data_IF_378419462621
#
_entry.id   IF_378419462621
#
_cell.length_a   1.000
_cell.length_b   1.000
_cell.length_c   1.000
_cell.angle_alpha   90.00
_cell.angle_beta   90.00
_cell.angle_gamma   90.00
#
_symmetry.space_group_name_H-M   'P 1'
#
loop_
_entity.id
_entity.type
_entity.pdbx_description
1 polymer ?
#
# COMPACT_ATOMS: atom_id res chain seq x y z
N UNK A 1 -7.27 9.66 12.75
CA UNK A 1 -7.98 10.04 14.15
C UNK A 1 -7.74 12.20 13.45
N UNK A 2 -8.40 12.91 13.76
CA UNK A 2 -8.07 14.31 13.92
C UNK A 2 -6.70 14.66 13.98
N UNK A 3 -5.83 15.48 13.12
CA UNK A 3 -4.62 15.78 13.11
C UNK A 3 -3.59 14.63 13.36
N UNK A 4 -4.03 13.28 12.60
CA UNK A 4 -2.92 12.67 12.14
C UNK A 4 -1.89 12.95 10.98
N UNK A 5 -0.83 12.94 10.93
CA UNK A 5 -0.22 13.08 9.64
C UNK A 5 0.58 12.19 8.96
N UNK A 6 0.66 11.60 7.81
CA UNK A 6 1.31 11.18 7.19
C UNK A 6 2.37 11.33 6.12
N UNK A 7 3.42 10.84 6.64
CA UNK A 7 4.67 11.12 5.57
C UNK A 7 4.39 9.69 4.75
N UNK A 8 4.41 9.98 3.37
CA UNK A 8 4.45 8.91 2.42
C UNK A 8 6.00 9.22 1.25
N UNK A 9 6.73 8.39 1.12
CA UNK A 9 7.67 8.63 -0.16
C UNK A 9 7.29 8.13 -1.24
N UNK A 10 7.48 8.68 -2.54
CA UNK A 10 7.50 8.23 -3.51
C UNK A 10 8.11 6.92 -3.82
N UNK A 11 7.43 5.90 -4.70
CA UNK A 11 8.11 5.11 -4.82
C UNK A 11 8.53 4.59 -6.50
N UNK A 12 10.11 4.43 -6.18
CA UNK A 12 11.11 4.49 -7.62
C UNK A 12 10.77 3.12 -8.14
N UNK A 13 11.04 2.15 -7.54
CA UNK A 13 10.90 1.16 -8.29
C UNK A 13 10.27 -0.20 -6.73
N UNK A 14 9.05 -0.59 -7.71
CA UNK A 14 8.75 -1.80 -7.05
C UNK A 14 9.51 -2.67 -6.11
N UNK A 15 10.23 -3.34 -7.27
CA UNK A 15 10.53 -3.94 -7.21
C UNK A 15 11.59 -4.49 -5.71
N UNK A 16 11.79 -2.81 -5.38
CA UNK A 16 12.49 -2.74 -3.81
C UNK A 16 11.43 -3.16 -2.76
N UNK A 17 10.28 -2.49 -3.15
CA UNK A 17 9.44 -2.55 -2.18
C UNK A 17 9.19 -3.77 -1.12
N UNK A 18 9.57 -3.89 -0.02
CA UNK A 18 9.63 -4.94 1.26
C UNK A 18 8.01 -5.87 1.41
N UNK A 19 7.76 -6.60 2.26
CA UNK A 19 7.00 -7.21 2.38
C UNK A 19 6.72 -6.74 4.00
N UNK A 20 5.30 -6.35 3.77
CA UNK A 20 4.85 -5.79 4.87
C UNK A 20 4.25 -4.03 4.89
N UNK A 21 4.80 -3.59 3.91
CA UNK A 21 5.59 -1.83 3.39
C UNK A 21 3.89 -1.49 3.39
N UNK A 22 3.42 -0.33 4.01
CA UNK A 22 2.32 0.70 3.59
C UNK A 22 2.42 0.91 2.44
N UNK A 23 1.47 0.97 1.17
CA UNK A 23 1.56 1.72 0.30
C UNK A 23 0.55 2.18 -0.15
N UNK A 24 0.68 3.56 -0.57
CA UNK A 24 -1.01 4.41 -1.37
C UNK A 24 -0.38 3.98 -2.83
N UNK A 25 -1.60 2.69 -3.50
CA UNK A 25 -1.85 2.41 -4.77
C UNK A 25 -2.79 2.57 -5.59
N UNK A 26 -2.89 3.19 -6.83
CA UNK A 26 -4.31 2.86 -7.47
C UNK A 26 -4.80 1.74 -8.01
N UNK A 27 -5.72 1.14 -8.07
CA UNK A 27 -6.29 -0.07 -8.53
C UNK A 27 -7.08 -0.08 -9.37
N UNK A 28 -7.15 -0.86 -10.65
CA UNK A 28 -8.36 -0.29 -11.31
C UNK A 28 -9.40 -0.69 -11.22
N UNK A 29 -11.00 0.15 -11.20
CA UNK A 29 -12.07 0.13 -10.27
C UNK A 29 -12.45 0.10 -8.91
N UNK A 30 -11.38 0.27 -8.52
CA UNK A 30 -11.47 0.80 -6.64
C UNK A 30 -10.84 1.73 -6.52
N UNK A 31 -10.02 2.74 -7.26
CA UNK A 31 -9.61 3.86 -7.06
C UNK A 31 -8.10 3.55 -5.97
N UNK A 32 -7.94 4.75 -5.42
CA UNK A 32 -6.63 4.96 -5.13
C UNK A 32 -6.82 4.36 -3.08
N UNK A 33 -6.17 3.06 -3.19
CA UNK A 33 -6.13 2.83 -1.44
C UNK A 33 -4.84 2.50 -0.66
N UNK A 34 -4.67 2.76 0.60
CA UNK A 34 -3.90 2.53 1.40
C UNK A 34 -3.60 0.87 2.34
N UNK A 35 -2.85 0.51 1.51
CA UNK A 35 -3.04 -1.31 2.11
C UNK A 35 -1.30 -1.76 2.55
N UNK A 36 -1.14 -2.50 3.02
CA UNK A 36 0.19 -3.40 3.21
C UNK A 36 0.32 -4.12 1.80
N UNK A 37 1.56 -4.07 1.89
CA UNK A 37 2.12 -4.90 0.50
C UNK A 37 2.68 -6.02 0.66
N UNK A 38 2.70 -6.88 -0.04
CA UNK A 38 2.92 -8.20 0.25
C UNK A 38 3.58 -8.83 -1.39
N UNK A 39 4.36 -9.18 -1.75
CA UNK A 39 4.96 -9.76 -2.79
C UNK A 39 5.05 -11.39 -2.84
N UNK A 40 4.40 -12.24 -3.89
CA UNK A 40 4.80 -13.87 -3.83
C UNK A 40 5.34 -14.06 -4.98
N UNK A 41 6.37 -14.14 -5.55
CA UNK A 41 6.68 -14.45 -7.29
C UNK A 41 6.37 -13.45 -8.35
N UNK A 42 5.56 -12.86 -8.70
CA UNK A 42 5.10 -12.39 -9.70
C UNK A 42 4.10 -11.59 -9.31
N UNK A 43 3.46 -12.37 -8.07
CA UNK A 43 1.85 -12.15 -7.63
C UNK A 43 1.73 -10.67 -6.54
N UNK A 44 1.37 -9.72 -6.91
CA UNK A 44 1.11 -8.87 -5.54
C UNK A 44 -0.11 -8.89 -4.51
N UNK A 45 0.01 -8.76 -3.39
CA UNK A 45 -0.96 -9.27 -3.03
C UNK A 45 -1.53 -8.01 -1.80
N UNK A 46 -2.09 -7.00 -1.87
CA UNK A 46 -2.61 -5.63 -1.04
C UNK A 46 -3.53 -6.27 0.22
N UNK A 47 -3.37 -6.15 1.49
CA UNK A 47 -4.25 -6.54 2.48
C UNK A 47 -4.07 -5.19 3.20
N UNK A 48 -5.53 -5.40 3.67
CA UNK A 48 -6.09 -4.51 4.71
C UNK A 48 -5.67 -4.27 6.22
N UNK A 49 -5.32 -3.69 6.87
CA UNK A 49 -5.12 -4.08 8.29
C UNK A 49 -6.59 -4.58 9.02
N UNK A 50 -8.09 -4.74 8.64
CA UNK A 50 -9.39 -5.40 9.10
C UNK A 50 -9.24 -6.80 8.23
N UNK A 51 -8.40 -7.79 9.41
CA UNK A 51 -8.76 -8.96 8.61
C UNK A 51 -10.13 -9.74 7.91
N UNK A 52 -11.34 -9.03 8.65
CA UNK A 52 -12.35 -9.00 7.77
C UNK A 52 -12.41 -8.69 6.18
N UNK A 53 -11.28 -8.17 5.44
CA UNK A 53 -11.47 -7.92 4.44
C UNK A 53 -10.21 -8.75 3.61
N UNK A 54 -10.94 -9.59 2.56
CA UNK A 54 -9.75 -10.38 1.90
C UNK A 54 -8.71 -9.59 1.14
N UNK A 55 -7.63 -10.29 1.06
CA UNK A 55 -6.36 -9.53 0.23
C UNK A 55 -6.74 -9.31 -1.61
N UNK A 56 -6.52 -8.07 -1.89
CA UNK A 56 -6.30 -8.52 -3.36
C UNK A 56 -5.45 -8.48 -3.77
N UNK A 57 -5.44 -9.54 -4.84
CA UNK A 57 -4.79 -10.53 -5.76
C UNK A 57 -4.46 -9.55 -7.08
N UNK A 58 -3.48 -9.06 -7.44
CA UNK A 58 -3.10 -8.52 -8.42
C UNK A 58 -1.26 -8.90 -9.26
N UNK A 59 -1.53 -8.87 -10.82
CA UNK A 59 -0.17 -8.91 -11.08
C UNK A 59 0.49 -7.66 -10.99
N UNK A 60 2.01 -7.07 -11.53
CA UNK A 60 2.48 -6.15 -10.61
C UNK A 60 2.10 -4.97 -11.92
N UNK A 61 2.02 -5.20 -12.98
CA UNK A 61 1.22 -4.26 -13.87
C UNK A 61 -0.21 -4.18 -14.17
N UNK A 62 -0.80 -4.00 -13.10
CA UNK A 62 -2.14 -3.83 -12.84
C UNK A 62 -2.00 -2.90 -11.63
N UNK A 63 -1.27 -2.51 -11.25
CA UNK A 63 -1.31 -1.72 -9.80
C UNK A 63 -0.28 -0.38 -10.32
N UNK A 64 -1.01 0.65 -9.68
CA UNK A 64 0.36 1.85 -9.72
C UNK A 64 0.42 2.70 -8.42
N UNK A 65 1.53 2.18 -7.75
CA UNK A 65 2.02 2.60 -6.61
C UNK A 65 2.30 3.98 -6.79
N UNK A 66 2.15 4.80 -5.36
CA UNK A 66 2.12 6.31 -5.71
C UNK A 66 2.71 6.50 -4.40
N UNK A 67 3.18 6.26 -3.43
CA UNK A 67 4.18 6.19 -2.31
C UNK A 67 4.03 4.85 -1.49
N UNK A 68 5.07 5.13 -0.75
CA UNK A 68 5.09 4.10 0.64
C UNK A 68 5.13 5.15 2.25
N UNK A 69 4.41 4.38 3.17
CA UNK A 69 4.65 4.94 4.20
C UNK A 69 5.96 5.11 5.02
N UNK A 70 6.74 6.22 5.69
CA UNK A 70 7.49 6.51 6.05
C UNK A 70 7.08 6.88 7.93
N UNK A 71 6.15 7.68 7.59
CA UNK A 71 5.86 7.67 9.62
C UNK A 71 4.79 8.11 9.49
N UNK A 72 4.11 8.57 10.58
CA UNK A 72 2.83 8.61 11.31
C UNK A 72 2.78 9.49 12.45
N UNK A 73 2.52 10.31 12.27
CA UNK A 73 2.51 11.32 13.67
C UNK A 73 1.30 11.52 14.24
N UNK A 74 0.95 11.80 15.33
CA UNK A 74 -0.17 12.02 15.62
C UNK A 74 -0.33 13.09 16.62
N UNK A 75 -1.19 14.12 16.57
CA UNK A 75 -1.65 15.18 17.84
C UNK A 75 -2.31 14.95 18.91
N UNK A 76 -1.28 14.56 19.84
CA UNK A 76 -2.36 14.45 21.55
C UNK A 76 -2.63 15.74 22.09
#
# INVERSE_FOLDING_TARGET
>A
ADGDMVLMEPIKDSYSLRNGTIVSAMVPGMGTTLKYFSKRGERIFLEAANPAYEPIELNLDEVVFQGKLLAVWRKI
#
